data_IF_746217484924
#
_entry.id   IF_746217484924
#
_cell.length_a   1.000
_cell.length_b   1.000
_cell.length_c   1.000
_cell.angle_alpha   90.00
_cell.angle_beta   90.00
_cell.angle_gamma   90.00
#
_symmetry.space_group_name_H-M   'P 1'
#
loop_
_entity.id
_entity.type
_entity.pdbx_description
1 polymer ?
#
# COMPACT_ATOMS: atom_id res chain seq x y z
N UNK A 1 21.58 -6.65 -15.93
CA UNK A 1 20.52 -7.10 -17.07
C UNK A 1 19.50 -8.27 -17.33
N UNK A 2 19.62 -9.29 -17.06
CA UNK A 2 19.13 -10.13 -17.10
C UNK A 2 18.08 -10.90 -15.52
N UNK A 3 19.03 -10.34 -14.59
CA UNK A 3 18.08 -10.16 -13.28
C UNK A 3 16.60 -9.36 -12.94
N UNK A 4 17.00 -8.58 -13.72
CA UNK A 4 15.92 -7.26 -13.67
C UNK A 4 15.15 -7.76 -14.70
N UNK A 5 15.40 -8.83 -15.34
CA UNK A 5 14.05 -9.12 -16.66
C UNK A 5 13.11 -9.97 -15.61
N UNK A 6 14.03 -10.76 -15.32
CA UNK A 6 13.83 -12.40 -13.89
C UNK A 6 12.66 -11.89 -12.85
N UNK A 7 13.58 -11.01 -12.23
CA UNK A 7 12.88 -10.19 -11.07
C UNK A 7 11.50 -9.42 -11.63
N UNK A 8 11.99 -8.65 -13.10
CA UNK A 8 10.25 -8.46 -13.42
C UNK A 8 9.20 -9.00 -13.81
N UNK A 9 9.48 -10.13 -14.61
CA UNK A 9 8.39 -10.94 -15.61
C UNK A 9 7.84 -12.03 -13.55
N UNK A 10 8.84 -12.25 -12.48
CA UNK A 10 8.17 -13.31 -11.63
C UNK A 10 7.00 -12.41 -10.65
N UNK A 11 7.47 -10.89 -10.84
CA UNK A 11 6.28 -10.12 -9.87
C UNK A 11 5.00 -9.68 -10.64
N UNK A 12 4.97 -9.90 -11.87
CA UNK A 12 4.00 -9.63 -12.94
C UNK A 12 3.00 -10.41 -12.37
N UNK A 13 2.89 -11.04 -11.18
CA UNK A 13 1.60 -11.67 -10.79
C UNK A 13 0.69 -10.92 -10.45
N UNK A 14 -0.66 -10.88 -10.87
CA UNK A 14 -1.61 -10.07 -10.27
C UNK A 14 -1.66 -9.31 -8.68
N UNK A 15 -2.05 -8.64 -7.63
CA UNK A 15 -2.20 -8.22 -6.97
C UNK A 15 -3.42 -9.14 -6.55
N UNK A 16 -3.18 -9.73 -5.53
CA UNK A 16 -4.39 -10.68 -4.75
C UNK A 16 -4.76 -10.33 -3.28
N UNK A 17 -5.66 -11.08 -2.72
CA UNK A 17 -6.29 -10.64 -1.63
C UNK A 17 -5.23 -11.51 -0.41
N UNK A 18 -4.74 -10.81 0.87
CA UNK A 18 -3.89 -11.48 1.50
C UNK A 18 -4.75 -11.89 2.80
N UNK A 19 -4.63 -12.52 3.32
CA UNK A 19 -5.70 -12.66 4.49
C UNK A 19 -4.33 -12.54 5.88
N UNK A 20 -4.37 -11.24 7.10
CA UNK A 20 -3.54 -11.65 7.58
C UNK A 20 -3.87 -12.21 8.66
N UNK A 21 -5.29 -11.77 9.38
CA UNK A 21 -5.93 -12.78 10.81
C UNK A 21 -7.16 -12.40 10.49
N UNK A 22 -7.76 -12.76 11.79
CA UNK A 22 -9.15 -12.84 11.61
C UNK A 22 -9.94 -11.15 11.44
N UNK A 23 -9.00 -10.16 12.28
CA UNK A 23 -9.48 -8.58 11.98
C UNK A 23 -8.77 -8.21 10.61
N UNK A 24 -8.05 -8.72 10.07
CA UNK A 24 -7.24 -7.98 8.90
C UNK A 24 -7.00 -8.79 7.49
N UNK A 25 -7.44 -7.91 6.99
CA UNK A 25 -7.18 -8.65 5.68
C UNK A 25 -6.93 -7.46 4.45
N UNK A 26 -6.17 -8.33 3.58
CA UNK A 26 -5.37 -6.91 2.56
C UNK A 26 -6.25 -7.15 1.44
N UNK A 27 -7.30 -6.14 0.85
CA UNK A 27 -7.63 -6.63 -0.57
C UNK A 27 -6.88 -5.46 -1.64
N UNK A 28 -7.31 -5.95 -2.81
CA UNK A 28 -6.59 -5.21 -3.82
C UNK A 28 -7.00 -3.72 -3.86
N UNK A 29 -6.56 -2.65 -3.70
CA UNK A 29 -7.13 -1.41 -3.93
C UNK A 29 -7.58 -1.54 -5.44
N UNK A 30 -8.57 -0.77 -5.18
CA UNK A 30 -9.62 -0.66 -6.89
C UNK A 30 -11.06 0.55 -6.66
N UNK A 31 -11.09 1.09 -7.91
CA UNK A 31 -12.04 2.05 -7.82
C UNK A 31 -13.49 2.03 -6.89
N UNK A 32 -13.79 1.11 -6.67
CA UNK A 32 -14.84 0.37 -5.94
C UNK A 32 -14.53 1.05 -4.25
N UNK A 33 -13.43 1.21 -3.72
CA UNK A 33 -12.92 1.55 -2.65
C UNK A 33 -13.36 3.11 -2.93
N UNK A 34 -13.11 4.03 -3.57
CA UNK A 34 -13.32 5.83 -3.55
C UNK A 34 -13.69 5.87 -2.23
N UNK A 35 -14.87 5.69 -2.21
CA UNK A 35 -15.79 6.24 -1.05
C UNK A 35 -15.24 6.02 0.22
N UNK A 36 -14.78 4.82 0.79
CA UNK A 36 -14.45 4.38 2.02
C UNK A 36 -12.54 5.13 2.17
N UNK A 37 -11.82 5.45 0.97
CA UNK A 37 -10.98 5.60 1.46
C UNK A 37 -10.99 7.02 1.00
N UNK A 38 -11.88 7.83 0.04
CA UNK A 38 -11.81 9.28 0.88
C UNK A 38 -12.13 9.79 2.06
N UNK A 39 -13.28 9.32 2.78
CA UNK A 39 -14.00 8.99 3.98
C UNK A 39 -12.53 8.91 4.97
N UNK A 40 -11.67 7.81 4.83
CA UNK A 40 -10.89 7.69 5.63
C UNK A 40 -9.29 8.55 5.68
N UNK A 41 -9.63 8.93 4.29
CA UNK A 41 -8.27 9.95 3.99
C UNK A 41 -8.26 11.13 4.81
N UNK A 42 -9.86 11.74 4.66
CA UNK A 42 -9.94 12.75 4.98
C UNK A 42 -10.13 12.97 6.46
N UNK A 43 -10.08 11.59 7.44
CA UNK A 43 -10.62 11.68 8.94
C UNK A 43 -8.68 11.94 9.15
N UNK A 44 -8.12 11.00 8.12
CA UNK A 44 -6.74 10.71 9.07
C UNK A 44 -5.37 12.17 8.16
N UNK A 45 -6.16 13.21 7.71
CA UNK A 45 -6.05 14.71 7.40
C UNK A 45 -5.18 15.03 8.52
N UNK A 46 -3.95 16.15 8.98
CA UNK A 46 -3.31 16.36 7.60
C UNK A 46 -2.14 15.18 7.59
N UNK A 47 -2.06 14.08 8.27
CA UNK A 47 -1.27 13.22 8.59
C UNK A 47 -0.79 12.31 6.91
N UNK A 48 -1.78 11.60 6.82
CA UNK A 48 -2.07 11.35 6.09
C UNK A 48 -1.11 11.93 4.34
N UNK A 49 -0.92 13.17 4.18
CA UNK A 49 -0.08 13.87 3.31
C UNK A 49 1.19 13.46 3.48
N UNK A 50 1.80 12.86 4.35
CA UNK A 50 2.98 12.05 4.45
C UNK A 50 3.37 10.76 3.65
N UNK A 51 2.23 10.30 3.64
CA UNK A 51 2.17 8.60 2.69
C UNK A 51 1.90 9.03 1.43
N UNK A 52 1.11 10.27 1.48
CA UNK A 52 0.58 10.79 -0.10
C UNK A 52 0.45 11.90 -0.28
N UNK A 53 1.87 12.19 -0.14
CA UNK A 53 2.23 13.96 -0.98
C UNK A 53 2.05 14.60 -1.99
N UNK A 54 1.89 13.81 -2.82
CA UNK A 54 1.19 14.26 -4.09
C UNK A 54 -0.18 14.77 -4.32
N UNK A 55 -1.10 14.02 -3.68
CA UNK A 55 -2.62 14.82 -3.08
C UNK A 55 -2.75 16.15 -2.89
N UNK A 56 -3.21 17.27 -3.82
CA UNK A 56 -3.21 18.40 -3.48
C UNK A 56 -4.50 19.14 -2.84
N UNK A 57 -4.40 19.30 -1.27
CA UNK A 57 -5.93 19.45 -0.38
C UNK A 57 -6.48 20.53 -0.76
N UNK A 58 -5.84 21.76 -1.65
CA UNK A 58 -7.12 22.34 -2.35
C UNK A 58 -7.51 22.45 -3.63
N UNK A 59 -7.33 21.28 -4.21
CA UNK A 59 -8.12 20.21 -5.19
C UNK A 59 -9.06 19.10 -5.00
N UNK A 60 -9.80 19.01 -5.99
CA UNK A 60 -10.97 17.94 -5.45
C UNK A 60 -10.08 16.96 -5.00
N UNK A 61 -10.17 16.30 -3.90
CA UNK A 61 -9.72 14.89 -3.50
C UNK A 61 -10.16 13.69 -3.41
N UNK A 62 -11.13 13.84 -4.01
CA UNK A 62 -12.14 12.35 -4.67
C UNK A 62 -11.56 12.48 -5.94
N UNK A 63 -11.59 13.47 -6.59
CA UNK A 63 -11.13 12.75 -8.08
C UNK A 63 -9.79 12.51 -8.13
N UNK A 64 -8.72 13.31 -7.31
CA UNK A 64 -7.60 12.67 -6.99
C UNK A 64 -7.13 11.15 -6.65
N UNK A 65 -7.81 10.69 -5.89
CA UNK A 65 -8.11 9.46 -5.03
C UNK A 65 -8.80 8.78 -5.89
N UNK A 66 -9.91 8.64 -7.02
CA UNK A 66 -10.15 8.20 -8.12
C UNK A 66 -9.09 7.91 -9.15
N UNK A 67 -8.42 8.93 -9.49
CA UNK A 67 -7.68 8.31 -10.47
C UNK A 67 -6.60 7.68 -9.97
N UNK A 68 -5.81 7.75 -8.65
CA UNK A 68 -4.73 7.14 -7.84
C UNK A 68 -5.47 5.27 -7.96
N UNK A 69 -6.64 4.87 -7.71
CA UNK A 69 -7.22 3.79 -7.76
C UNK A 69 -7.72 3.53 -8.92
N UNK A 70 -8.04 3.96 -9.88
CA UNK A 70 -7.60 3.22 -11.17
C UNK A 70 -6.51 3.23 -12.01
N UNK A 71 -5.42 3.83 -11.50
CA UNK A 71 -4.04 3.13 -11.75
C UNK A 71 -3.82 2.39 -10.83
N UNK A 72 -4.33 1.68 -9.56
CA UNK A 72 -3.61 1.23 -8.59
C UNK A 72 -4.46 -0.53 -9.27
N UNK A 73 -5.36 0.02 -9.50
CA UNK A 73 -6.29 -1.51 -10.18
C UNK A 73 -5.67 -2.01 -11.44
N UNK A 74 -5.59 -1.25 -12.27
CA UNK A 74 -4.85 -1.35 -13.74
C UNK A 74 -3.28 -2.07 -13.62
N UNK A 75 -2.82 -1.73 -13.04
CA UNK A 75 -1.70 -1.78 -12.40
C UNK A 75 -1.33 -2.87 -11.90
N UNK A 76 -2.13 -3.31 -10.78
CA UNK A 76 -2.05 -3.97 -9.93
C UNK A 76 -2.58 -5.36 -10.75
N UNK A 77 -3.85 -5.43 -11.54
CA UNK A 77 -4.02 -6.49 -12.39
C UNK A 77 -2.98 -7.27 -13.61
N UNK A 78 -2.38 -5.94 -14.08
CA UNK A 78 -1.01 -6.47 -14.70
C UNK A 78 0.43 -6.88 -13.96
N UNK A 79 0.49 -6.85 -12.77
CA UNK A 79 1.35 -7.40 -11.47
C UNK A 79 2.81 -6.21 -11.26
N UNK A 80 2.32 -5.06 -12.04
CA UNK A 80 3.60 -4.18 -12.11
C UNK A 80 3.60 -3.30 -10.44
N UNK A 81 2.81 -3.00 -10.70
CA UNK A 81 2.59 -2.34 -8.91
C UNK A 81 1.64 -3.19 -8.03
N UNK A 82 1.44 -3.09 -6.83
CA UNK A 82 0.75 -3.47 -5.36
C UNK A 82 0.41 -2.59 -4.77
N UNK A 83 -1.25 -2.44 -4.81
CA UNK A 83 -2.14 -1.61 -3.93
C UNK A 83 -2.98 -2.24 -3.11
N UNK A 84 -2.78 -2.23 -1.75
CA UNK A 84 -4.15 -3.27 -0.70
C UNK A 84 -5.03 -2.39 -0.20
N UNK A 85 -6.24 -1.97 0.15
CA UNK A 85 -6.74 -1.68 0.86
C UNK A 85 -6.55 -2.41 2.23
N UNK A 86 -6.53 -2.25 3.03
CA UNK A 86 -6.76 -2.81 5.13
C UNK A 86 -8.39 -2.84 5.09
N UNK A 87 -8.62 -3.90 5.39
CA UNK A 87 -10.18 -3.89 5.80
C UNK A 87 -9.87 -4.95 6.96
N UNK A 88 -11.20 -4.62 8.08
CA UNK A 88 -11.61 -5.69 9.23
C UNK A 88 -12.44 -5.93 8.15
N UNK A 89 -12.52 -7.41 8.13
CA UNK A 89 -13.76 -8.53 7.45
C UNK A 89 -14.27 -8.18 8.03
N UNK A 90 -14.54 -8.01 9.21
CA UNK A 90 -15.65 -8.53 10.22
C UNK A 90 -16.84 -7.17 10.13
N UNK A 91 -16.49 -6.12 9.54
CA UNK A 91 -17.07 -5.05 9.20
C UNK A 91 -17.53 -4.18 8.00
N UNK A 92 -16.02 -4.96 7.17
CA UNK A 92 -15.73 -4.18 6.06
C UNK A 92 -15.34 -2.98 6.08
N UNK A 93 -14.75 -2.61 6.99
CA UNK A 93 -14.45 -1.00 7.44
C UNK A 93 -12.97 -0.99 6.82
N UNK A 94 -13.07 -0.10 5.86
CA UNK A 94 -11.74 0.15 5.56
C UNK A 94 -10.54 1.40 6.44
N UNK A 95 -9.53 0.38 7.05
CA UNK A 95 -8.71 0.99 7.84
C UNK A 95 -7.45 1.88 6.96
N UNK A 96 -6.76 1.31 6.40
CA UNK A 96 -5.78 1.73 5.50
C UNK A 96 -5.83 1.87 4.24
N UNK A 97 -4.30 2.11 4.11
CA UNK A 97 -3.25 1.71 2.93
C UNK A 97 -1.89 0.93 2.86
N UNK A 98 -1.48 0.20 1.66
CA UNK A 98 -0.79 -0.20 2.22
C UNK A 98 -0.37 -0.56 0.40
N UNK A 99 1.44 -0.16 -0.21
CA UNK A 99 1.52 0.27 -1.54
C UNK A 99 2.97 -0.34 -1.39
N UNK A 100 2.93 -1.17 -2.80
CA UNK A 100 4.65 -1.98 -2.88
C UNK A 100 4.21 -1.18 -4.18
N UNK A 101 5.44 -0.30 -4.53
CA UNK A 101 5.99 0.73 -6.03
C UNK A 101 7.50 0.52 -6.42
N UNK A 102 7.46 1.50 -7.40
CA UNK A 102 8.70 1.28 -7.36
C UNK A 102 9.18 2.96 -7.22
N UNK A 103 10.10 3.05 -6.51
CA UNK A 103 10.92 4.63 -6.60
C UNK A 103 11.38 5.28 -7.90
N UNK A 104 10.42 6.16 -7.95
CA UNK A 104 10.35 6.79 -9.77
C UNK A 104 12.08 7.42 -9.95
N UNK A 105 12.53 7.66 -8.67
CA UNK A 105 14.12 8.76 -8.95
C UNK A 105 15.36 8.19 -8.76
N UNK A 106 15.55 6.80 -8.40
CA UNK A 106 16.51 6.23 -8.34
C UNK A 106 16.52 5.51 -9.85
N UNK A 107 17.99 5.59 -10.18
CA UNK A 107 18.26 4.82 -11.38
C UNK A 107 18.79 3.45 -10.71
N UNK A 108 18.22 2.95 -9.92
CA UNK A 108 18.12 1.58 -8.95
C UNK A 108 17.06 0.87 -9.41
N UNK A 109 16.46 -0.04 -9.54
CA UNK A 109 15.11 -1.06 -9.41
C UNK A 109 14.82 -1.12 -7.63
N UNK A 110 14.82 0.12 -7.31
CA UNK A 110 14.52 0.30 -6.17
C UNK A 110 12.37 0.03 -5.83
N UNK A 111 12.36 -0.82 -4.78
CA UNK A 111 11.11 -0.99 -4.65
C UNK A 111 10.53 0.42 -3.16
N UNK A 112 9.74 0.82 -3.09
CA UNK A 112 8.95 1.74 -2.09
C UNK A 112 7.43 0.80 -1.16
N UNK A 113 7.78 0.26 -0.25
CA UNK A 113 6.75 0.32 0.82
C UNK A 113 6.51 0.85 1.41
N UNK A 114 4.94 2.05 0.69
CA UNK A 114 4.52 3.04 1.66
C UNK A 114 2.84 2.44 2.28
N UNK A 115 2.29 2.69 3.47
CA UNK A 115 1.60 2.77 4.44
C UNK A 115 0.84 3.96 4.87
N UNK A 116 -0.31 4.00 5.37
CA UNK A 116 -1.28 4.74 6.17
C UNK A 116 -2.16 3.73 7.08
N UNK A 117 -2.32 4.32 8.02
CA UNK A 117 -3.87 3.98 8.96
C UNK A 117 -4.34 5.22 9.14
N UNK A 118 -5.59 4.85 9.53
CA UNK A 118 -6.66 5.57 9.84
C UNK A 118 -6.62 6.07 11.08
N UNK A 119 -6.54 7.40 11.31
CA UNK A 119 -6.52 7.56 12.71
C UNK A 119 -6.92 6.96 13.68
N UNK A 120 -8.32 6.54 13.69
CA UNK A 120 -9.05 5.72 14.54
C UNK A 120 -8.55 4.54 15.03
N UNK A 121 -8.18 3.91 14.31
CA UNK A 121 -7.03 2.85 13.88
C UNK A 121 -5.57 2.18 14.27
N UNK A 122 -5.11 3.72 14.82
CA UNK A 122 -3.86 3.18 14.60
C UNK A 122 -3.31 2.40 16.12
N UNK A 123 -1.96 2.77 16.08
CA UNK A 123 -1.65 2.04 17.50
C UNK A 123 -2.46 0.70 18.23
N UNK A 124 -2.30 -0.57 17.16
CA UNK A 124 -3.08 -1.42 17.04
C UNK A 124 -2.46 -2.94 16.67
N UNK A 125 -1.26 -2.40 15.62
CA UNK A 125 -0.24 -3.11 15.05
C UNK A 125 -0.26 -3.63 14.20
N UNK A 126 -1.46 -2.89 13.17
CA UNK A 126 -1.90 -2.73 12.17
C UNK A 126 -1.23 -2.84 10.56
N UNK A 127 -0.36 -1.59 10.81
CA UNK A 127 0.68 -1.45 10.17
C UNK A 127 2.09 -2.46 10.07
N UNK A 128 2.37 -2.86 10.93
CA UNK A 128 3.29 -3.76 11.26
C UNK A 128 2.80 -5.43 10.66
N UNK A 129 1.83 -5.31 11.15
CA UNK A 129 0.63 -7.07 10.55
C UNK A 129 0.87 -6.97 8.95
N UNK A 130 0.37 -5.75 8.37
CA UNK A 130 0.05 -5.46 7.01
C UNK A 130 1.72 -5.34 6.41
N UNK A 131 2.68 -4.98 6.73
CA UNK A 131 4.21 -4.67 6.27
C UNK A 131 4.63 -6.10 6.29
N UNK A 132 4.46 -7.03 7.47
CA UNK A 132 4.99 -8.85 7.35
C UNK A 132 4.38 -9.38 6.22
N UNK A 133 3.01 -9.41 6.06
CA UNK A 133 2.42 -9.85 5.41
C UNK A 133 2.47 -9.78 4.13
N UNK A 134 3.07 -8.77 3.84
CA UNK A 134 3.35 -7.96 2.22
C UNK A 134 4.74 -8.17 2.16
N UNK A 135 5.60 -8.41 2.67
CA UNK A 135 6.54 -8.53 2.88
C UNK A 135 7.10 -10.17 2.19
N UNK A 136 6.07 -11.07 3.17
CA UNK A 136 6.16 -12.65 2.89
C UNK A 136 5.68 -12.63 1.20
N UNK A 137 4.28 -12.11 0.96
CA UNK A 137 4.01 -12.44 -0.14
C UNK A 137 4.76 -11.90 -1.23
N UNK A 138 5.58 -11.19 -1.36
CA UNK A 138 6.81 -10.69 -2.05
C UNK A 138 7.78 -11.49 -2.34
N UNK A 139 8.33 -12.21 -0.57
CA UNK A 139 9.12 -13.16 -0.99
C UNK A 139 8.54 -14.90 -1.59
N UNK A 140 7.62 -14.84 -1.39
CA UNK A 140 6.54 -16.41 -2.27
C UNK A 140 6.80 -15.71 -3.77
N UNK A 141 6.71 -14.54 -4.10
CA UNK A 141 6.47 -14.54 -5.66
C UNK A 141 7.55 -13.82 -6.08
N UNK A 142 9.11 -13.56 -5.40
CA UNK A 142 10.19 -13.48 -6.39
C UNK A 142 11.12 -13.78 -5.17
N UNK A 143 12.41 -14.74 -5.82
CA UNK A 143 13.02 -15.45 -5.41
C UNK A 143 14.44 -14.26 -5.13
N UNK A 144 14.12 -13.05 -5.34
CA UNK A 144 15.13 -11.80 -5.66
C UNK A 144 14.89 -11.19 -4.31
N UNK A 145 16.34 -11.31 -3.45
CA UNK A 145 16.23 -10.06 -2.06
C UNK A 145 15.90 -8.86 -2.59
N UNK A 146 14.96 -7.69 -2.01
CA UNK A 146 14.75 -6.32 -3.40
C UNK A 146 14.76 -5.50 -1.63
N UNK A 147 15.78 -4.59 -2.21
CA UNK A 147 15.82 -3.05 -1.21
C UNK A 147 14.38 -2.98 -1.07
N UNK A 148 14.25 -2.48 0.48
CA UNK A 148 12.72 -1.67 0.20
C UNK A 148 13.04 -0.66 1.73
N UNK A 149 12.47 0.93 0.58
CA UNK A 149 12.32 2.03 1.57
C UNK A 149 11.15 2.17 2.09
N UNK A 150 10.65 2.53 3.09
CA UNK A 150 9.60 2.43 4.07
C UNK A 150 9.11 4.15 3.72
N UNK A 151 7.76 4.23 3.98
CA UNK A 151 7.60 5.51 4.03
C UNK A 151 6.22 5.90 4.71
N UNK A 152 6.27 6.26 6.25
CA UNK A 152 5.58 5.63 7.12
C UNK A 152 4.85 7.38 7.94
N UNK A 153 3.98 7.40 9.11
CA UNK A 153 3.08 8.58 9.32
C UNK A 153 3.83 9.17 10.16
N UNK A 154 4.28 8.25 10.74
CA UNK A 154 5.15 8.78 12.66
C UNK A 154 5.99 8.27 12.79
N UNK A 155 6.93 9.36 13.33
CA UNK A 155 8.66 8.53 13.28
C UNK A 155 8.63 7.21 14.64
N UNK A 156 7.59 7.44 15.64
CA UNK A 156 7.57 6.64 16.44
C UNK A 156 6.87 4.99 16.26
N UNK A 157 6.33 5.43 14.70
CA UNK A 157 5.79 4.15 14.14
C UNK A 157 6.62 3.27 13.19
N UNK A 158 8.19 3.79 13.30
CA UNK A 158 9.20 3.22 12.60
C UNK A 158 9.48 2.36 13.76
N UNK A 159 9.26 2.40 14.95
CA UNK A 159 9.78 1.83 16.09
C UNK A 159 9.27 0.72 15.87
N UNK A 160 8.31 -0.17 15.07
CA UNK A 160 8.15 -0.99 14.65
C UNK A 160 9.13 -2.16 14.41
N UNK A 161 10.58 -1.42 14.51
CA UNK A 161 11.67 -1.88 14.46
C UNK A 161 11.38 -3.38 14.09
N UNK A 162 11.20 -3.52 12.55
CA UNK A 162 11.27 -4.42 11.66
C UNK A 162 12.78 -5.70 12.10
#
# INVERSE_FOLDING_TARGET
MLDIALEYDMRRRPTVSIRVDERLVLRPAALRNLEDLTEAFLETWPEVSRAMPWIDPDKDVQSQLSDFLEEAERMGRAGLLHHWIMVDPRSNRLIGLIGFDRVTRSKKSDWNLGYWVRSLDQRQGIARRSIDAVLKWIGEVSHTVIAVSYTHLRAHETALDL
#
